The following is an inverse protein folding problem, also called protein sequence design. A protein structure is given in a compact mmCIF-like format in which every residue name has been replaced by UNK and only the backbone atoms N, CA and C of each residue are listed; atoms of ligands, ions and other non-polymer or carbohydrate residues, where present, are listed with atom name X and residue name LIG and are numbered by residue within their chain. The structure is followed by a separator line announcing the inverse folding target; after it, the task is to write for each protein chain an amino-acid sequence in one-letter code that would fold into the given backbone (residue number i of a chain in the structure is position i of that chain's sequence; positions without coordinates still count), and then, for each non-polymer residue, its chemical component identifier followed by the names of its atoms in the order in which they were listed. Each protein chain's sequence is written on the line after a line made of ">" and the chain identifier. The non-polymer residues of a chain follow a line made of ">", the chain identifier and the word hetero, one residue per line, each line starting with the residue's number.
data_IF_586150559778
#
_entry.id   IF_586150559778
#
_cell.length_a   1.000
_cell.length_b   1.000
_cell.length_c   1.000
_cell.angle_alpha   90.00
_cell.angle_beta   90.00
_cell.angle_gamma   90.00
#
_symmetry.space_group_name_H-M   'P 1'
#
loop_
_entity.id
_entity.type
_entity.pdbx_description
1 polymer ?
#
# COMPACT_ATOMS: atom_id res chain seq x y z
N UNK A 1 15.09 -3.76 7.70
CA UNK A 1 15.95 -2.46 8.66
C UNK A 1 17.39 -2.16 7.24
N UNK A 2 17.27 -1.13 7.66
CA UNK A 2 18.62 -0.49 6.08
C UNK A 2 19.64 -0.46 7.27
N UNK A 3 20.86 -1.15 6.98
CA UNK A 3 21.93 -1.08 6.70
C UNK A 3 23.22 -0.17 6.15
N UNK A 4 23.28 0.68 6.40
CA UNK A 4 24.82 1.68 6.04
C UNK A 4 25.86 0.61 5.78
N UNK A 5 26.36 0.49 4.73
CA UNK A 5 27.59 0.07 4.13
C UNK A 5 28.82 0.78 3.04
N UNK A 6 29.62 1.58 3.34
CA UNK A 6 30.56 1.80 2.75
C UNK A 6 30.41 2.62 1.01
N UNK A 7 29.63 3.77 1.59
CA UNK A 7 29.88 5.05 0.66
C UNK A 7 29.37 4.96 -0.46
N UNK A 8 28.60 4.26 -1.62
CA UNK A 8 27.79 4.16 -2.47
C UNK A 8 26.43 3.27 -2.72
N UNK A 9 26.19 2.25 -1.68
CA UNK A 9 25.03 1.11 -1.48
C UNK A 9 24.50 0.95 -0.31
N UNK A 10 23.03 1.28 -0.22
CA UNK A 10 22.29 0.94 0.41
C UNK A 10 21.88 -0.51 0.11
N UNK A 11 21.66 -1.18 1.74
CA UNK A 11 20.98 -2.75 1.80
C UNK A 11 19.95 -2.84 1.86
N UNK A 12 18.74 -2.82 1.30
CA UNK A 12 16.95 -3.05 1.69
C UNK A 12 16.84 -4.69 1.87
N UNK A 13 16.69 -4.59 3.08
CA UNK A 13 15.88 -5.96 3.62
C UNK A 13 14.06 -5.97 3.42
N UNK A 14 14.09 -7.12 2.55
CA UNK A 14 12.13 -6.68 2.75
C UNK A 14 11.87 -7.29 3.58
N UNK A 15 10.52 -7.22 4.19
CA UNK A 15 9.55 -7.17 5.56
C UNK A 15 9.75 -9.06 6.28
N UNK A 16 9.78 -9.94 4.19
CA UNK A 16 9.27 -11.27 4.59
C UNK A 16 11.03 -11.85 4.46
N UNK A 17 12.01 -10.74 5.03
CA UNK A 17 13.25 -11.73 5.22
C UNK A 17 13.64 -12.94 3.83
N UNK A 18 12.83 -12.91 2.62
CA UNK A 18 13.15 -13.81 1.37
C UNK A 18 14.30 -13.28 0.45
N UNK A 19 14.40 -11.72 0.67
CA UNK A 19 15.15 -11.73 -0.39
C UNK A 19 16.48 -10.13 0.54
N UNK A 20 17.58 -10.08 0.09
CA UNK A 20 18.07 -8.85 0.47
C UNK A 20 18.84 -8.46 -0.90
N UNK A 21 18.04 -7.22 -1.84
CA UNK A 21 18.97 -6.63 -2.25
C UNK A 21 19.85 -5.03 -2.27
N UNK A 22 21.27 -5.06 -3.22
CA UNK A 22 21.57 -3.77 -3.15
C UNK A 22 21.13 -2.98 -3.93
N UNK A 23 20.95 -1.85 -3.44
CA UNK A 23 20.73 -0.61 -4.53
C UNK A 23 21.54 0.64 -4.59
N UNK A 24 21.85 1.26 -5.42
CA UNK A 24 22.50 2.92 -5.40
C UNK A 24 21.55 3.61 -4.40
N UNK A 25 22.34 4.57 -4.33
CA UNK A 25 21.37 5.66 -4.12
C UNK A 25 20.03 6.00 -4.97
N UNK A 26 20.34 6.19 -6.12
CA UNK A 26 19.31 6.71 -6.95
C UNK A 26 18.25 5.41 -7.46
N UNK A 27 18.85 4.50 -7.56
CA UNK A 27 17.94 3.37 -7.69
C UNK A 27 16.82 2.95 -6.58
N UNK A 28 17.66 3.22 -5.37
CA UNK A 28 16.86 3.57 -4.00
C UNK A 28 15.39 4.24 -4.46
N UNK A 29 15.83 5.65 -4.84
CA UNK A 29 14.81 6.72 -4.72
C UNK A 29 13.73 6.40 -5.69
N UNK A 30 14.12 5.68 -6.79
CA UNK A 30 13.42 5.30 -8.10
C UNK A 30 12.23 4.33 -7.40
N UNK A 31 13.07 3.32 -6.69
CA UNK A 31 12.18 2.32 -6.28
C UNK A 31 11.12 3.00 -5.33
N UNK A 32 11.69 3.44 -3.85
CA UNK A 32 10.74 4.28 -3.27
C UNK A 32 9.58 5.39 -3.73
N UNK A 33 9.77 6.48 -4.99
CA UNK A 33 8.67 6.82 -5.50
C UNK A 33 8.19 5.81 -6.28
N UNK A 34 8.48 4.95 -7.25
CA UNK A 34 7.61 3.42 -7.90
C UNK A 34 6.63 2.92 -7.14
N UNK A 35 7.18 2.49 -5.80
CA UNK A 35 6.18 1.74 -4.36
C UNK A 35 5.36 2.88 -3.71
N UNK A 36 5.27 4.13 -4.25
CA UNK A 36 4.13 4.92 -3.87
C UNK A 36 2.64 4.91 -5.08
N UNK A 37 1.52 4.70 -3.97
CA UNK A 37 0.14 4.59 -4.96
C UNK A 37 0.01 6.06 -5.65
N UNK A 38 -0.26 5.98 -6.96
CA UNK A 38 -0.75 7.03 -7.74
C UNK A 38 -1.58 7.98 -6.97
N UNK A 39 -1.48 9.33 -6.88
CA UNK A 39 -2.38 10.51 -6.12
C UNK A 39 -4.08 9.60 -6.61
N UNK A 40 -4.89 9.44 -7.30
CA UNK A 40 -6.00 8.65 -7.58
C UNK A 40 -6.20 7.26 -6.82
N UNK A 41 -4.78 6.59 -6.92
CA UNK A 41 -5.37 5.77 -6.23
C UNK A 41 -4.96 5.17 -4.96
N UNK A 42 -4.73 6.35 -4.36
CA UNK A 42 -4.82 6.42 -2.86
C UNK A 42 -6.23 6.01 -2.20
N UNK A 43 -7.17 7.17 -2.90
CA UNK A 43 -8.45 7.73 -3.07
C UNK A 43 -9.67 6.47 -2.80
N UNK A 44 -8.68 6.15 -4.60
CA UNK A 44 -10.08 4.65 -4.81
C UNK A 44 -9.44 3.94 -3.95
N UNK A 45 -8.34 3.43 -3.48
CA UNK A 45 -8.29 2.24 -2.21
C UNK A 45 -8.66 2.53 -0.80
N UNK A 46 -8.74 3.99 -0.99
CA UNK A 46 -9.67 4.53 0.78
C UNK A 46 -10.94 4.40 0.46
N UNK A 47 -11.55 4.69 0.00
CA UNK A 47 -13.34 4.54 -0.29
C UNK A 47 -13.94 3.16 -0.73
N UNK A 48 -12.81 2.50 -1.58
CA UNK A 48 -13.10 0.81 -1.95
C UNK A 48 -13.02 0.13 -0.51
N UNK A 49 -12.01 0.52 0.22
CA UNK A 49 -11.91 -0.18 1.54
C UNK A 49 -12.92 -0.32 2.38
N UNK A 50 -13.63 1.49 2.25
CA UNK A 50 -14.98 1.43 3.67
C UNK A 50 -16.22 1.21 2.70
N UNK A 51 -16.22 1.27 1.51
CA UNK A 51 -17.46 0.93 0.63
C UNK A 51 -17.87 -0.59 0.87
N UNK A 52 -16.80 -1.12 0.71
CA UNK A 52 -17.26 -2.62 0.97
C UNK A 52 -17.45 -3.35 2.20
N UNK A 53 -16.19 -2.43 3.66
CA UNK A 53 -16.80 -2.50 4.99
C UNK A 53 -18.34 -2.32 4.97
N UNK A 54 -18.84 -1.15 4.83
CA UNK A 54 -20.04 -0.82 5.12
C UNK A 54 -21.11 -1.92 4.10
N UNK A 55 -20.58 -2.41 2.98
CA UNK A 55 -21.61 -2.85 2.12
C UNK A 55 -21.66 -4.91 2.96
N UNK A 56 -20.83 -4.83 3.69
CA UNK A 56 -20.45 -6.15 3.95
C UNK A 56 -21.66 -6.49 5.47
N UNK A 57 -21.52 -5.15 6.14
CA UNK A 57 -22.16 -4.61 7.26
C UNK A 57 -23.86 -4.98 6.83
N UNK A 58 -23.93 -4.31 5.67
CA UNK A 58 -25.56 -4.05 5.04
C UNK A 58 -26.22 -5.65 4.46
N UNK A 59 -24.94 -6.63 3.85
CA UNK A 59 -25.33 -7.69 3.80
C UNK A 59 -25.62 -8.57 5.36
N UNK A 60 -24.47 -8.12 6.21
CA UNK A 60 -25.09 -9.01 7.16
C UNK A 60 -26.04 -8.94 7.97
N UNK A 61 -26.91 -7.43 7.99
CA UNK A 61 -27.96 -7.07 8.50
C UNK A 61 -29.10 -7.33 7.89
N UNK A 62 -29.10 -7.86 6.39
CA UNK A 62 -30.24 -7.99 5.15
C UNK A 62 -30.43 -6.45 5.09
N UNK A 63 -29.78 -5.65 4.82
CA UNK A 63 -30.20 -4.01 4.72
C UNK A 63 -29.38 -3.94 3.25
N UNK A 64 -29.17 -5.01 2.24
CA UNK A 64 -28.03 -4.79 1.34
C UNK A 64 -29.11 -3.89 0.11
N UNK A 65 -30.33 -4.29 0.16
CA UNK A 65 -31.19 -3.81 -0.62
C UNK A 65 -31.94 -2.44 -0.13
N UNK A 66 -31.72 -2.19 1.07
CA UNK A 66 -32.43 -0.93 1.74
C UNK A 66 -32.06 0.23 1.02
N UNK A 67 -31.80 1.17 0.13
CA UNK A 67 -31.36 2.24 -0.13
C UNK A 67 -31.54 3.66 0.46
N UNK A 68 -31.00 4.24 1.37
CA UNK A 68 -31.64 5.06 2.03
C UNK A 68 -31.76 6.12 0.93
N UNK A 69 -33.25 6.76 1.40
CA UNK A 69 -33.49 7.99 0.58
C UNK A 69 -33.22 9.22 1.13
N UNK A 70 -32.79 9.95 1.09
CA UNK A 70 -32.51 11.47 1.05
C UNK A 70 -33.81 12.19 1.83
#
# INVERSE_FOLDING_TARGET
>A
MIRHSSRETDFYQFKDGKQERAFNGLEWLGAMCSHAPNKREKIVRYYGYYSNVSRRRRKKGNQDRVIPIL
#
